data_IF_150273094063
#
_entry.id   IF_150273094063
#
_cell.length_a   1.000
_cell.length_b   1.000
_cell.length_c   1.000
_cell.angle_alpha   90.00
_cell.angle_beta   90.00
_cell.angle_gamma   90.00
#
_symmetry.space_group_name_H-M   'P 1'
#
loop_
_entity.id
_entity.type
_entity.pdbx_description
1 polymer ?
#
# COMPACT_ATOMS: atom_id res chain seq x y z
N UNK A 1 22.23 -5.49 6.71
CA UNK A 1 20.85 -4.42 6.71
C UNK A 1 21.29 -3.05 5.96
N UNK A 2 20.45 -3.06 5.03
CA UNK A 2 20.59 -1.62 4.30
C UNK A 2 20.05 -0.78 5.13
N UNK A 3 21.02 0.22 5.67
CA UNK A 3 20.13 1.22 6.67
C UNK A 3 19.12 2.11 5.50
N UNK A 4 17.96 2.74 6.31
CA UNK A 4 17.04 3.47 5.69
C UNK A 4 17.28 4.21 4.44
N UNK A 5 18.22 5.34 5.42
CA UNK A 5 18.44 6.23 4.69
C UNK A 5 19.52 5.84 3.36
N UNK A 6 20.18 4.70 3.01
CA UNK A 6 20.14 4.59 1.94
C UNK A 6 18.94 3.72 0.59
N UNK A 7 18.61 3.52 1.34
CA UNK A 7 17.34 3.26 0.51
C UNK A 7 16.41 4.41 -0.18
N UNK A 8 16.28 6.06 0.72
CA UNK A 8 15.53 7.12 0.35
C UNK A 8 16.99 7.43 -0.41
N UNK A 9 18.26 7.77 -0.38
CA UNK A 9 19.02 8.27 -1.16
C UNK A 9 18.68 7.75 -2.63
N UNK A 10 19.13 6.18 -2.72
CA UNK A 10 18.77 5.50 -3.94
C UNK A 10 17.41 5.97 -4.85
N UNK A 11 16.24 5.77 -3.53
CA UNK A 11 14.88 6.18 -4.79
C UNK A 11 15.06 7.81 -5.03
N UNK A 12 15.50 8.69 -4.43
CA UNK A 12 15.84 10.41 -4.76
C UNK A 12 16.87 9.98 -6.10
N UNK A 13 18.25 9.57 -6.28
CA UNK A 13 18.89 9.01 -7.46
C UNK A 13 17.96 8.97 -8.30
N UNK A 14 17.47 7.29 -8.18
CA UNK A 14 16.80 6.91 -9.64
C UNK A 14 15.55 8.10 -10.27
N UNK A 15 15.37 8.82 -9.55
CA UNK A 15 13.96 9.85 -9.44
C UNK A 15 14.53 10.94 -10.09
N UNK A 16 15.76 11.38 -9.74
CA UNK A 16 16.42 12.59 -10.11
C UNK A 16 17.36 11.90 -11.70
N UNK A 17 17.86 10.84 -11.69
CA UNK A 17 17.94 10.31 -12.90
C UNK A 17 17.04 10.14 -14.08
N UNK A 18 15.84 9.94 -13.66
CA UNK A 18 14.38 9.99 -14.94
C UNK A 18 14.19 11.43 -15.11
N UNK A 19 14.26 12.41 -14.08
CA UNK A 19 14.11 13.68 -14.15
C UNK A 19 14.84 14.61 -15.00
N UNK A 20 16.03 13.73 -15.21
CA UNK A 20 17.46 14.70 -16.20
C UNK A 20 17.10 13.91 -17.40
N UNK A 21 16.60 12.73 -17.53
CA UNK A 21 16.66 11.72 -18.43
C UNK A 21 15.35 12.78 -19.69
N UNK A 22 14.12 12.90 -18.75
CA UNK A 22 13.07 12.91 -19.38
C UNK A 22 12.94 14.65 -19.79
N UNK A 23 13.67 15.62 -19.49
CA UNK A 23 14.37 16.98 -19.53
C UNK A 23 15.06 17.07 -20.89
N UNK A 24 15.56 16.00 -21.53
CA UNK A 24 15.81 15.73 -22.80
C UNK A 24 15.17 15.00 -23.93
N UNK A 25 13.69 14.54 -23.31
CA UNK A 25 12.68 13.92 -24.25
C UNK A 25 12.14 15.20 -24.70
N UNK A 26 11.88 15.59 -26.35
CA UNK A 26 10.69 16.49 -26.68
C UNK A 26 8.92 16.37 -26.40
N UNK A 27 9.15 16.68 -24.55
CA UNK A 27 7.85 16.67 -24.29
C UNK A 27 7.39 18.15 -24.44
N UNK A 28 6.29 18.18 -25.29
CA UNK A 28 5.82 19.27 -25.85
C UNK A 28 4.99 20.45 -24.50
N UNK A 29 4.77 19.71 -23.06
CA UNK A 29 4.35 20.26 -21.68
C UNK A 29 4.56 19.17 -20.95
N UNK A 30 5.43 20.26 -19.73
CA UNK A 30 5.31 19.58 -18.18
C UNK A 30 4.78 20.14 -17.77
N UNK A 31 3.88 19.05 -17.09
CA UNK A 31 2.66 19.25 -15.49
C UNK A 31 3.82 18.69 -14.36
N UNK A 32 3.42 19.84 -13.39
CA UNK A 32 3.90 19.36 -11.83
C UNK A 32 3.07 20.10 -11.17
N UNK A 33 2.69 19.12 -10.16
CA UNK A 33 1.63 19.08 -9.10
C UNK A 33 1.48 18.09 -8.53
N UNK A 34 0.63 17.94 -7.41
CA UNK A 34 0.71 17.56 -5.47
C UNK A 34 -0.59 16.68 -6.02
N UNK A 35 -0.77 15.56 -5.21
CA UNK A 35 -1.60 15.07 -5.27
C UNK A 35 -2.42 14.51 -3.41
N UNK A 36 -3.21 14.41 -3.66
CA UNK A 36 -4.38 13.76 -2.52
C UNK A 36 -4.82 12.70 -2.41
N UNK A 37 -4.97 11.46 -2.13
CA UNK A 37 -6.06 10.34 -2.49
C UNK A 37 -6.33 10.04 -0.69
N UNK A 38 -7.45 10.27 -0.27
CA UNK A 38 -8.29 9.63 0.67
C UNK A 38 -8.36 7.86 -0.17
N UNK A 39 -8.41 6.79 0.36
CA UNK A 39 -8.15 5.57 0.42
C UNK A 39 -9.27 4.61 1.23
N UNK A 40 -9.27 3.75 0.76
CA UNK A 40 -10.27 2.40 1.01
C UNK A 40 -9.06 1.02 1.02
N UNK A 41 -8.26 0.55 1.95
CA UNK A 41 -7.51 -0.64 1.66
C UNK A 41 -8.01 -1.73 2.29
N UNK A 42 -7.48 -2.90 1.84
CA UNK A 42 -7.88 -4.28 2.02
C UNK A 42 -6.65 -5.20 2.02
N UNK A 43 -5.70 -5.79 2.95
CA UNK A 43 -5.20 -7.29 2.29
C UNK A 43 -6.07 -8.43 2.46
N UNK A 44 -5.70 -9.10 1.20
CA UNK A 44 -6.57 -10.49 0.76
C UNK A 44 -5.87 -11.30 0.89
N UNK A 45 -5.98 -12.70 1.98
CA UNK A 45 -5.76 -13.76 2.22
C UNK A 45 -6.27 -14.83 1.88
N UNK A 46 -6.53 -15.68 0.91
CA UNK A 46 -7.62 -16.50 0.82
C UNK A 46 -7.84 -17.42 2.12
N UNK A 47 -6.87 -17.78 3.02
CA UNK A 47 -6.83 -18.22 4.40
C UNK A 47 -7.75 -17.27 5.18
N UNK A 48 -7.77 -16.03 5.07
CA UNK A 48 -8.78 -15.49 6.02
C UNK A 48 -10.29 -15.58 5.94
N UNK A 49 -10.21 -15.49 4.33
CA UNK A 49 -11.70 -15.95 3.51
C UNK A 49 -12.29 -16.82 3.82
N UNK A 50 -11.70 -18.67 3.70
CA UNK A 50 -11.95 -19.18 3.99
C UNK A 50 -11.72 -19.58 5.60
N UNK A 51 -11.66 -19.06 6.56
CA UNK A 51 -11.72 -18.85 8.13
C UNK A 51 -13.18 -18.87 8.80
N UNK A 52 -14.53 -18.58 7.32
CA UNK A 52 -15.97 -18.64 7.83
C UNK A 52 -16.26 -17.36 8.52
N UNK A 53 -17.37 -18.01 9.59
CA UNK A 53 -17.42 -16.76 10.22
C UNK A 53 -16.44 -16.55 11.33
N UNK A 54 -15.40 -17.05 11.87
CA UNK A 54 -14.69 -16.98 12.90
C UNK A 54 -13.94 -15.57 12.85
N UNK A 55 -13.89 -15.12 11.70
CA UNK A 55 -12.42 -13.68 11.48
C UNK A 55 -13.62 -12.86 10.15
N UNK A 56 -13.87 -11.82 10.88
CA UNK A 56 -14.72 -10.54 9.88
C UNK A 56 -13.33 -9.71 9.24
N UNK A 57 -13.01 -10.02 7.88
CA UNK A 57 -12.62 -8.77 7.53
C UNK A 57 -13.61 -7.79 7.42
N UNK A 58 -12.89 -6.37 8.53
CA UNK A 58 -13.12 -4.85 8.40
C UNK A 58 -12.13 -4.37 8.18
N UNK A 59 -13.10 -3.72 6.48
CA UNK A 59 -12.49 -2.28 5.88
C UNK A 59 -12.45 -1.32 6.32
N UNK A 60 -11.02 -0.70 6.34
CA UNK A 60 -10.83 0.38 6.83
C UNK A 60 -11.10 1.79 5.92
N UNK A 61 -11.94 2.83 6.19
CA UNK A 61 -12.12 4.44 5.51
C UNK A 61 -11.08 4.80 6.39
N UNK A 62 -10.63 6.26 6.18
CA UNK A 62 -9.66 7.23 6.51
C UNK A 62 -7.66 6.23 6.55
N UNK A 63 -7.30 5.52 5.55
CA UNK A 63 -5.87 5.57 5.25
C UNK A 63 -6.27 6.80 4.19
N UNK A 64 -5.03 7.24 3.30
CA UNK A 64 -4.32 8.15 2.68
C UNK A 64 -3.45 8.22 2.01
N UNK A 65 -3.05 8.78 0.80
CA UNK A 65 -1.87 8.58 0.24
C UNK A 65 -1.76 10.13 -0.17
N UNK A 66 -0.50 10.85 0.07
CA UNK A 66 -0.05 12.32 -0.47
C UNK A 66 1.40 12.52 -1.14
N UNK A 67 1.45 13.06 -2.21
CA UNK A 67 2.55 13.82 -2.48
C UNK A 67 2.68 14.53 -3.71
N UNK A 68 3.65 14.36 -4.38
CA UNK A 68 3.94 14.68 -5.56
C UNK A 68 4.14 14.23 -6.63
N UNK A 69 4.13 14.86 -8.21
CA UNK A 69 3.50 14.00 -9.44
C UNK A 69 4.39 15.49 -10.38
N UNK A 70 4.85 14.58 -11.59
CA UNK A 70 4.60 15.49 -12.92
C UNK A 70 4.18 14.10 -14.10
N UNK A 71 3.40 14.82 -14.91
CA UNK A 71 3.01 14.63 -16.32
C UNK A 71 3.92 15.36 -17.69
N UNK A 72 3.97 14.17 -17.99
CA UNK A 72 5.44 14.69 -19.71
C UNK A 72 4.28 13.91 -20.41
N UNK A 73 3.50 15.51 -21.11
CA UNK A 73 2.39 15.41 -22.35
C UNK A 73 3.77 15.17 -23.35
N UNK A 74 3.15 13.76 -24.54
CA UNK A 74 4.19 13.84 -25.75
C UNK A 74 3.26 14.71 -26.54
N UNK A 75 2.16 14.78 -26.40
CA UNK A 75 1.34 14.95 -27.55
C UNK A 75 0.28 15.50 -26.62
N UNK A 76 -1.17 15.91 -27.35
CA UNK A 76 -2.49 16.59 -26.90
C UNK A 76 -3.40 15.23 -26.41
N UNK A 77 -2.96 14.32 -26.33
CA UNK A 77 -3.92 12.74 -25.61
C UNK A 77 -2.54 11.80 -24.92
N UNK A 78 -1.74 12.23 -24.90
CA UNK A 78 -0.63 10.78 -24.64
C UNK A 78 0.51 11.52 -23.53
N UNK A 79 0.57 10.89 -22.20
CA UNK A 79 1.79 11.40 -21.90
C UNK A 79 2.21 10.12 -20.88
N UNK A 80 3.57 10.65 -20.02
CA UNK A 80 3.99 9.44 -18.80
C UNK A 80 3.62 10.69 -18.11
N UNK A 81 3.17 9.48 -16.65
CA UNK A 81 2.76 10.42 -15.17
C UNK A 81 3.45 9.74 -14.50
N UNK A 82 4.25 10.39 -13.28
CA UNK A 82 5.10 9.76 -12.63
C UNK A 82 4.85 10.12 -10.99
N UNK A 83 4.56 9.76 -9.77
CA UNK A 83 4.19 10.84 -8.64
C UNK A 83 5.62 9.67 -7.45
N UNK A 84 5.23 10.67 -6.48
CA UNK A 84 5.79 10.17 -5.56
C UNK A 84 4.80 10.63 -4.26
N UNK A 85 4.42 9.03 -3.56
CA UNK A 85 3.30 9.21 -2.82
C UNK A 85 3.65 8.51 -1.47
N UNK A 86 3.32 9.46 -0.35
CA UNK A 86 3.67 8.99 1.15
C UNK A 86 2.47 8.18 1.43
N UNK A 87 1.86 7.20 1.59
CA UNK A 87 0.69 6.45 1.70
C UNK A 87 0.71 5.48 3.01
N UNK A 88 -0.04 5.62 3.42
CA UNK A 88 -0.53 4.72 4.74
C UNK A 88 -1.47 3.94 4.41
N UNK A 89 -1.24 2.22 4.75
CA UNK A 89 -2.52 1.45 4.32
C UNK A 89 -2.76 0.39 5.68
N UNK A 90 -3.67 -0.50 5.42
CA UNK A 90 -3.46 -1.43 6.29
C UNK A 90 -5.35 -2.18 6.24
N UNK A 91 -5.22 -3.28 7.19
CA UNK A 91 -6.20 -4.09 7.54
C UNK A 91 -6.47 -3.85 9.25
N UNK A 92 -8.00 -3.81 9.26
CA UNK A 92 -8.81 -4.24 10.50
C UNK A 92 -9.45 -5.56 10.53
N UNK A 93 -9.24 -6.43 11.11
CA UNK A 93 -9.62 -7.71 11.77
C UNK A 93 -10.63 -8.14 12.99
N UNK A 94 -11.94 -8.46 12.56
CA UNK A 94 -12.20 -8.88 13.89
C UNK A 94 -12.40 -10.46 14.15
N UNK A 95 -12.46 -11.20 14.69
CA UNK A 95 -12.33 -12.64 14.87
C UNK A 95 -12.74 -13.17 16.69
N UNK A 96 -13.50 -14.26 16.11
CA UNK A 96 -13.52 -14.98 17.78
C UNK A 96 -12.72 -16.22 17.93
N UNK A 97 -11.77 -16.63 19.06
CA UNK A 97 -11.12 -17.58 19.05
C UNK A 97 -11.86 -18.53 19.83
N UNK A 98 -11.52 -20.03 19.61
CA UNK A 98 -12.73 -20.92 20.16
C UNK A 98 -11.69 -21.68 21.38
N UNK A 99 -10.20 -21.52 20.93
CA UNK A 99 -9.00 -21.74 21.88
C UNK A 99 -8.40 -23.34 21.38
N UNK A 100 -8.85 -23.87 19.83
CA UNK A 100 -8.51 -25.10 19.54
C UNK A 100 -6.93 -24.69 18.87
N UNK A 101 -6.26 -25.38 18.71
CA UNK A 101 -4.48 -25.45 18.28
C UNK A 101 -4.85 -25.37 16.88
N UNK A 102 -5.74 -25.92 16.04
CA UNK A 102 -6.20 -26.44 14.53
C UNK A 102 -7.07 -24.98 14.31
N UNK A 103 -7.03 -23.68 15.08
CA UNK A 103 -7.66 -22.78 14.81
C UNK A 103 -6.60 -21.53 14.17
N UNK A 104 -5.35 -21.53 14.79
CA UNK A 104 -4.25 -20.79 14.57
C UNK A 104 -3.57 -21.43 13.16
N UNK A 105 -3.40 -22.46 12.44
CA UNK A 105 -2.99 -22.63 11.66
C UNK A 105 -3.60 -21.91 10.11
N UNK A 106 -4.91 -21.67 10.17
CA UNK A 106 -5.88 -20.98 9.15
C UNK A 106 -5.68 -19.37 9.02
N UNK A 107 -5.36 -18.61 9.59
CA UNK A 107 -5.44 -17.24 9.55
C UNK A 107 -4.23 -16.77 9.30
N UNK A 108 -4.12 -15.67 8.78
CA UNK A 108 -3.32 -14.83 8.02
C UNK A 108 -2.10 -14.39 9.00
N UNK A 109 -0.81 -14.51 8.74
CA UNK A 109 0.04 -14.43 9.52
C UNK A 109 0.36 -13.26 10.36
N UNK A 110 -0.54 -11.81 10.06
CA UNK A 110 -0.53 -11.18 11.13
C UNK A 110 -1.20 -11.41 12.29
N UNK A 111 -2.81 -11.82 11.77
CA UNK A 111 -3.32 -12.80 13.54
C UNK A 111 -2.33 -13.45 13.97
N UNK A 112 -1.96 -14.51 13.51
CA UNK A 112 -1.23 -16.26 13.91
C UNK A 112 0.19 -15.48 14.62
N UNK A 113 0.54 -14.95 14.30
CA UNK A 113 2.32 -14.38 14.78
C UNK A 113 1.43 -13.45 16.30
N UNK A 114 0.66 -12.80 16.40
CA UNK A 114 0.30 -12.03 17.79
C UNK A 114 -0.12 -13.06 18.92
N UNK A 115 -1.02 -13.94 18.56
CA UNK A 115 -1.69 -15.03 19.14
C UNK A 115 -0.83 -15.86 19.93
N UNK A 116 -0.10 -16.60 18.90
CA UNK A 116 0.94 -17.29 19.04
C UNK A 116 2.11 -17.24 19.87
N UNK A 117 2.60 -15.42 19.94
CA UNK A 117 3.56 -15.17 20.63
C UNK A 117 3.51 -15.39 22.13
N UNK A 118 2.27 -15.14 22.80
CA UNK A 118 2.07 -15.04 24.19
C UNK A 118 1.71 -16.77 24.82
N UNK A 119 2.24 -17.23 24.10
CA UNK A 119 1.47 -18.49 24.65
C UNK A 119 0.39 -19.19 25.61
N UNK A 120 -0.67 -18.02 25.47
CA UNK A 120 -1.98 -17.65 26.34
C UNK A 120 -2.84 -18.26 25.12
N UNK A 121 -3.74 -18.78 25.36
CA UNK A 121 -5.09 -19.45 24.60
C UNK A 121 -6.04 -18.60 24.73
N UNK A 122 -5.91 -17.70 24.23
CA UNK A 122 -6.73 -16.59 23.37
C UNK A 122 -8.56 -16.81 23.21
N UNK A 123 -9.14 -16.80 23.91
CA UNK A 123 -10.40 -17.34 23.83
C UNK A 123 -11.36 -16.12 23.92
N UNK A 124 -12.29 -16.01 23.00
CA UNK A 124 -13.46 -15.12 22.55
C UNK A 124 -13.30 -14.11 21.65
N UNK A 125 -13.99 -12.90 21.70
CA UNK A 125 -13.52 -11.96 20.66
C UNK A 125 -11.92 -11.20 20.18
N UNK A 126 -11.79 -10.67 19.40
CA UNK A 126 -10.08 -10.37 19.08
C UNK A 126 -10.48 -9.03 18.13
N UNK A 127 -9.81 -8.29 18.22
CA UNK A 127 -9.59 -6.39 17.12
C UNK A 127 -8.01 -6.83 16.94
N UNK A 128 -7.80 -7.15 15.81
CA UNK A 128 -6.39 -6.73 15.14
C UNK A 128 -6.21 -6.12 13.84
N UNK A 129 -5.55 -5.17 13.85
CA UNK A 129 -4.81 -3.91 13.29
C UNK A 129 -3.27 -3.94 12.76
N UNK A 130 -3.56 -4.01 11.50
CA UNK A 130 -2.14 -3.95 10.74
C UNK A 130 -1.99 -2.58 9.96
N UNK A 131 -0.90 -1.67 10.29
CA UNK A 131 -0.68 -0.45 9.14
C UNK A 131 0.80 -0.61 8.58
N UNK A 132 0.45 -0.22 7.61
CA UNK A 132 1.64 -0.01 6.49
C UNK A 132 2.01 0.86 5.88
N UNK A 133 2.73 1.55 6.26
CA UNK A 133 3.56 2.94 5.68
C UNK A 133 4.72 2.70 4.52
N UNK A 134 4.09 3.37 3.54
CA UNK A 134 5.11 3.08 1.97
C UNK A 134 5.46 4.29 1.86
N UNK A 135 6.43 4.26 0.89
CA UNK A 135 6.84 5.39 -0.31
C UNK A 135 6.47 4.38 -1.34
N UNK A 136 5.70 5.39 -2.22
CA UNK A 136 5.01 4.72 -3.44
C UNK A 136 5.87 5.39 -4.44
N UNK A 137 6.24 4.73 -5.61
CA UNK A 137 6.17 5.39 -7.20
C UNK A 137 5.39 4.50 -8.13
N UNK A 138 4.56 5.26 -8.78
CA UNK A 138 3.25 5.12 -10.01
C UNK A 138 4.65 5.49 -10.78
N UNK A 139 4.44 4.78 -11.87
CA UNK A 139 5.12 5.47 -13.16
C UNK A 139 3.97 4.94 -14.31
N UNK A 140 2.83 6.06 -14.50
CA UNK A 140 1.75 5.70 -15.87
C UNK A 140 1.70 5.88 -17.14
N UNK A 141 1.40 5.45 -17.58
CA UNK A 141 1.00 6.04 -18.96
C UNK A 141 -0.18 6.65 -19.15
N UNK A 142 -0.18 8.13 -19.63
CA UNK A 142 -1.15 9.00 -19.01
C UNK A 142 -2.21 9.03 -20.82
N UNK A 143 -3.39 8.75 -20.70
CA UNK A 143 -4.31 9.55 -22.01
C UNK A 143 -5.42 10.33 -21.27
N UNK A 144 -5.25 11.59 -22.18
CA UNK A 144 -6.30 12.66 -22.31
C UNK A 144 -7.07 13.13 -23.18
N UNK A 145 -7.93 12.91 -22.86
CA UNK A 145 -9.20 13.35 -24.25
C UNK A 145 -8.71 14.99 -25.04
N UNK A 146 -9.42 16.10 -24.85
CA UNK A 146 -8.99 16.92 -25.51
C UNK A 146 -8.21 18.11 -24.22
N UNK A 147 -7.22 18.12 -23.62
CA UNK A 147 -7.05 18.71 -23.05
C UNK A 147 -6.72 20.65 -23.31
N UNK A 148 -7.45 20.87 -24.48
CA UNK A 148 -7.96 22.14 -24.93
C UNK A 148 -9.28 22.46 -24.47
N UNK A 149 -9.68 21.77 -23.92
CA UNK A 149 -11.27 21.78 -23.47
C UNK A 149 -11.23 22.44 -22.33
N UNK A 150 -11.88 23.51 -21.06
CA UNK A 150 -12.02 23.41 -19.57
C UNK A 150 -12.18 22.21 -19.26
N UNK A 151 -12.85 21.24 -19.58
CA UNK A 151 -13.18 20.26 -18.84
C UNK A 151 -12.88 19.18 -19.94
N UNK A 152 -12.52 17.63 -19.65
CA UNK A 152 -11.75 16.61 -20.21
C UNK A 152 -11.35 15.64 -19.27
N UNK A 153 -11.42 14.40 -20.43
CA UNK A 153 -11.16 12.86 -19.31
C UNK A 153 -9.76 12.64 -19.26
N UNK A 154 -9.11 12.17 -18.14
CA UNK A 154 -8.07 11.45 -18.11
C UNK A 154 -8.48 9.76 -17.91
N UNK A 155 -6.74 9.23 -18.47
CA UNK A 155 -6.97 7.58 -17.72
C UNK A 155 -5.27 7.94 -17.80
N UNK A 156 -5.20 7.41 -16.31
CA UNK A 156 -3.68 6.63 -16.12
C UNK A 156 -3.38 5.10 -16.10
N UNK A 157 -2.71 4.51 -16.07
CA UNK A 157 -2.65 3.22 -16.15
C UNK A 157 -1.16 2.35 -16.33
N UNK A 158 -0.78 1.96 -15.65
CA UNK A 158 1.07 1.16 -15.01
C UNK A 158 1.81 0.81 -14.33
N UNK A 159 2.81 0.33 -13.42
CA UNK A 159 3.19 -0.20 -12.62
C UNK A 159 3.44 1.05 -11.47
N UNK A 160 3.41 0.27 -10.21
CA UNK A 160 3.91 1.22 -9.31
C UNK A 160 4.70 0.15 -8.32
N UNK A 161 5.58 0.78 -8.03
CA UNK A 161 6.78 0.30 -6.78
C UNK A 161 6.46 0.73 -5.42
N UNK A 162 6.30 0.09 -4.27
CA UNK A 162 6.14 0.60 -3.42
C UNK A 162 7.27 -0.22 -2.51
N UNK A 163 7.55 0.89 -1.63
CA UNK A 163 8.91 0.77 -0.57
C UNK A 163 8.44 0.76 0.80
N UNK A 164 8.41 -0.29 1.68
CA UNK A 164 8.00 -0.57 3.11
C UNK A 164 8.99 0.59 3.76
N UNK A 165 8.23 1.22 4.77
CA UNK A 165 9.20 2.37 6.13
C UNK A 165 8.71 1.37 7.07
N UNK A 166 7.60 1.43 7.12
CA UNK A 166 7.40 1.31 8.59
C UNK A 166 5.69 -0.02 8.56
N UNK A 167 5.54 -0.31 9.74
CA UNK A 167 4.58 -1.44 10.25
C UNK A 167 4.12 -0.96 11.68
N UNK A 168 2.82 -0.67 12.14
CA UNK A 168 2.20 -1.18 12.85
C UNK A 168 1.11 -1.99 13.05
N UNK A 169 1.28 -2.70 14.58
CA UNK A 169 0.37 -3.83 14.57
C UNK A 169 -0.20 -3.97 16.08
N UNK A 170 -1.25 -3.91 16.44
CA UNK A 170 -2.66 -4.20 17.42
C UNK A 170 -3.23 -5.62 17.55
N UNK A 171 -3.57 -6.17 18.24
CA UNK A 171 -4.51 -6.97 18.73
C UNK A 171 -5.30 -6.38 20.09
N UNK A 172 -6.10 -6.33 20.19
CA UNK A 172 -6.91 -6.29 21.15
C UNK A 172 -8.00 -7.33 21.51
N UNK A 173 -7.93 -7.61 23.09
CA UNK A 173 -8.83 -8.88 23.06
C UNK A 173 -8.96 -8.17 24.68
N UNK A 174 -10.80 -8.33 25.24
CA UNK A 174 -11.01 -7.59 26.28
C UNK A 174 -10.92 -6.80 26.93
N UNK A 175 -10.11 -5.40 25.94
CA UNK A 175 -9.52 -4.22 26.53
C UNK A 175 -8.03 -4.59 26.75
N UNK A 176 -7.56 -5.98 26.75
CA UNK A 176 -5.80 -5.86 26.94
C UNK A 176 -5.57 -5.49 25.78
N UNK A 177 -4.75 -4.50 25.77
CA UNK A 177 -3.68 -4.34 24.58
C UNK A 177 -2.76 -4.99 24.65
N UNK A 178 -2.49 -6.17 23.83
CA UNK A 178 -1.19 -7.40 24.26
C UNK A 178 0.22 -6.24 23.52
N UNK A 179 1.26 -5.97 24.22
CA UNK A 179 2.44 -5.47 23.26
C UNK A 179 2.96 -6.08 22.85
N UNK A 180 3.13 -5.38 21.83
CA UNK A 180 4.55 -6.25 20.67
C UNK A 180 5.43 -7.10 21.59
N UNK A 181 5.47 -8.78 20.53
CA UNK A 181 6.32 -9.32 20.52
C UNK A 181 8.06 -8.62 20.59
N UNK A 182 8.72 -9.51 20.99
CA UNK A 182 10.53 -9.08 20.47
C UNK A 182 10.95 -8.88 19.09
N UNK A 183 9.62 -8.87 18.06
CA UNK A 183 9.88 -9.19 16.60
C UNK A 183 9.52 -7.79 16.54
N UNK A 184 10.39 -6.98 15.80
CA UNK A 184 9.56 -5.71 14.87
C UNK A 184 8.75 -6.19 13.92
N UNK A 185 7.55 -5.57 14.01
CA UNK A 185 6.49 -6.01 13.05
C UNK A 185 7.10 -6.10 11.48
N UNK A 186 7.62 -4.72 10.62
CA UNK A 186 8.50 -4.61 9.75
C UNK A 186 9.20 -5.80 9.32
N UNK A 187 9.71 -6.68 10.21
CA UNK A 187 10.18 -7.61 9.85
C UNK A 187 9.55 -8.72 9.17
N UNK A 188 7.92 -9.09 9.65
CA UNK A 188 6.96 -9.86 8.78
C UNK A 188 6.24 -9.31 7.33
N UNK A 189 7.11 -8.19 7.02
CA UNK A 189 6.66 -7.76 5.73
C UNK A 189 7.56 -7.30 4.89
N UNK A 190 7.33 -7.76 3.34
CA UNK A 190 8.36 -7.69 2.65
C UNK A 190 8.74 -5.96 2.44
N UNK A 191 10.18 -5.62 1.91
CA UNK A 191 10.72 -4.20 2.13
C UNK A 191 10.15 -3.59 0.22
N UNK A 192 9.82 -4.31 -0.07
CA UNK A 192 9.48 -3.53 -1.43
C UNK A 192 8.23 -4.56 -2.41
N UNK A 193 7.47 -4.43 -2.92
CA UNK A 193 6.71 -5.08 -3.79
C UNK A 193 5.70 -3.90 -5.04
N UNK A 194 4.99 -5.00 -5.72
CA UNK A 194 4.91 -4.41 -7.23
C UNK A 194 3.22 -4.16 -6.94
N UNK A 195 2.80 -3.57 -7.74
CA UNK A 195 1.41 -2.89 -7.87
C UNK A 195 1.04 -2.57 -9.25
N UNK A 196 -0.19 -3.11 -9.76
CA UNK A 196 -0.76 -2.46 -10.86
C UNK A 196 -1.81 -1.19 -10.13
N UNK A 197 -1.69 0.48 -11.51
CA UNK A 197 -2.88 0.94 -11.12
C UNK A 197 -3.31 1.54 -12.16
N UNK A 198 -5.08 1.51 -11.98
CA UNK A 198 -5.33 2.06 -12.82
C UNK A 198 -6.04 3.57 -12.19
N UNK A 199 -6.07 4.73 -13.17
CA UNK A 199 -7.12 5.40 -12.59
C UNK A 199 -7.87 6.39 -13.89
N UNK A 200 -9.15 6.58 -13.71
CA UNK A 200 -9.58 7.28 -14.37
C UNK A 200 -10.58 8.22 -13.86
N UNK A 201 -11.00 9.93 -14.49
CA UNK A 201 -11.68 10.62 -13.93
C UNK A 201 -11.68 11.77 -14.95
N UNK A 202 -12.18 13.15 -14.14
CA UNK A 202 -12.26 14.41 -14.89
C UNK A 202 -10.74 15.31 -14.49
N UNK A 203 -10.59 16.55 -15.33
CA UNK A 203 -9.59 17.50 -14.91
C UNK A 203 -10.36 18.42 -15.94
N UNK A 204 -10.05 19.78 -15.41
CA UNK A 204 -10.50 21.23 -15.55
C UNK A 204 -9.79 22.18 -15.41
N UNK A 205 -8.99 22.50 -16.88
CA UNK A 205 -8.25 24.07 -16.47
C UNK A 205 -9.09 25.04 -16.15
N UNK A 206 -8.81 25.38 -14.51
CA UNK A 206 -8.94 26.36 -13.92
C UNK A 206 -8.33 28.03 -14.29
N UNK A 207 -7.23 27.83 -14.73
CA UNK A 207 -6.34 28.72 -15.68
C UNK A 207 -5.76 27.95 -16.91
N UNK A 208 -5.39 29.11 -17.61
CA UNK A 208 -4.39 28.28 -18.82
C UNK A 208 -3.33 27.52 -18.24
N UNK A 209 -2.78 27.86 -17.26
CA UNK A 209 -1.58 27.28 -16.24
C UNK A 209 -2.01 26.30 -15.22
N UNK A 210 -3.46 26.04 -14.64
CA UNK A 210 -3.65 25.33 -13.60
C UNK A 210 -4.67 24.44 -13.81
N UNK A 211 -4.31 23.11 -13.86
CA UNK A 211 -5.55 21.56 -13.98
C UNK A 211 -6.00 21.31 -12.74
N UNK A 212 -6.99 21.31 -11.94
CA UNK A 212 -7.83 20.34 -11.11
C UNK A 212 -7.96 19.17 -11.70
N UNK A 213 -7.70 18.13 -11.03
CA UNK A 213 -8.58 16.65 -11.18
C UNK A 213 -8.75 15.96 -10.20
N UNK A 214 -9.48 15.18 -10.03
CA UNK A 214 -10.45 14.18 -9.53
C UNK A 214 -11.06 12.48 -10.67
N UNK A 215 -10.20 12.07 -9.96
CA UNK A 215 -10.08 10.35 -10.78
C UNK A 215 -10.27 9.61 -9.72
N UNK A 216 -11.08 8.34 -9.93
CA UNK A 216 -11.40 7.02 -8.90
C UNK A 216 -10.20 5.99 -9.45
N UNK A 217 -8.98 5.64 -8.58
CA UNK A 217 -7.90 5.01 -8.38
C UNK A 217 -8.50 3.58 -8.16
N UNK A 218 -7.46 2.66 -8.72
CA UNK A 218 -7.38 1.31 -8.14
C UNK A 218 -6.00 0.66 -8.02
N UNK A 219 -5.65 0.46 -7.28
CA UNK A 219 -4.50 -0.53 -6.89
C UNK A 219 -4.79 -1.85 -6.63
N UNK A 220 -3.60 -2.66 -7.49
CA UNK A 220 -3.43 -4.26 -6.89
C UNK A 220 -2.04 -4.69 -6.80
N UNK A 221 -1.79 -4.94 -5.54
CA UNK A 221 -0.81 -5.74 -5.20
C UNK A 221 -0.07 -6.99 -6.05
N UNK A 222 0.61 -7.26 -6.99
CA UNK A 222 0.74 -8.78 -7.90
C UNK A 222 1.53 -9.47 -6.69
N UNK A 223 2.44 -8.65 -5.88
CA UNK A 223 3.03 -9.82 -5.02
C UNK A 223 2.60 -10.06 -3.42
N UNK A 224 3.07 -10.93 -2.97
CA UNK A 224 2.68 -11.16 -1.67
C UNK A 224 3.41 -10.17 -0.61
N UNK A 225 2.70 -9.52 -0.10
CA UNK A 225 2.83 -8.38 1.01
C UNK A 225 3.76 -8.99 2.18
N UNK A 226 3.61 -9.98 2.88
CA UNK A 226 3.85 -10.37 3.91
C UNK A 226 5.41 -11.33 3.71
N UNK A 227 6.25 -11.69 4.33
CA UNK A 227 7.20 -12.97 4.49
C UNK A 227 7.01 -14.47 4.69
N UNK A 228 7.26 -15.20 4.15
CA UNK A 228 6.94 -16.86 4.24
C UNK A 228 7.76 -17.32 5.13
N UNK A 229 9.11 -16.92 5.24
CA UNK A 229 9.85 -17.83 6.40
C UNK A 229 10.73 -16.69 7.41
N UNK A 230 9.51 -16.53 8.50
CA UNK A 230 10.10 -15.55 9.30
C UNK A 230 10.48 -16.09 10.91
N UNK A 231 11.93 -16.10 10.83
CA UNK A 231 11.94 -16.76 12.54
C UNK A 231 11.97 -15.77 13.71
N UNK A 232 11.00 -16.54 14.75
CA UNK A 232 10.15 -16.23 16.29
C UNK A 232 11.33 -16.32 17.01
N UNK A 233 12.07 -15.65 17.48
CA UNK A 233 12.65 -15.77 18.47
C UNK A 233 12.37 -15.62 20.06
N UNK A 234 12.03 -16.32 21.40
CA UNK A 234 11.42 -16.02 22.20
C UNK A 234 12.66 -15.72 23.52
N UNK A 235 12.36 -14.70 24.05
CA UNK A 235 13.64 -14.36 25.16
C UNK A 235 13.34 -16.03 26.20
N UNK A 236 14.57 -16.58 26.04
CA UNK A 236 14.40 -17.99 26.98
C UNK A 236 13.87 -19.19 26.96
N UNK A 237 13.05 -19.55 25.35
CA UNK A 237 13.00 -20.09 24.80
C UNK A 237 13.44 -20.95 23.32
N UNK A 238 13.36 -22.22 22.95
CA UNK A 238 13.49 -22.58 21.81
C UNK A 238 13.04 -22.28 20.39
N UNK A 239 13.93 -21.33 19.59
CA UNK A 239 13.18 -20.83 18.61
C UNK A 239 12.01 -21.36 17.83
N UNK A 240 10.95 -21.09 17.77
CA UNK A 240 9.42 -21.31 17.19
C UNK A 240 9.91 -20.80 15.63
N UNK A 241 10.39 -21.35 14.59
CA UNK A 241 9.97 -21.34 13.23
C UNK A 241 8.28 -21.14 12.37
N UNK A 242 8.02 -20.38 12.62
CA UNK A 242 6.52 -20.72 11.95
C UNK A 242 6.49 -20.56 10.27
N UNK A 243 6.48 -21.93 10.25
CA UNK A 243 6.49 -22.37 8.82
C UNK A 243 4.88 -22.28 8.47
N UNK A 244 4.43 -21.24 7.98
CA UNK A 244 3.34 -21.78 6.61
C UNK A 244 3.49 -22.36 5.52
N UNK A 245 3.64 -23.05 5.13
CA UNK A 245 4.19 -23.78 4.15
C UNK A 245 2.36 -23.81 3.05
N UNK A 246 1.43 -23.75 4.04
CA UNK A 246 0.15 -23.82 3.41
C UNK A 246 -0.35 -22.32 3.19
N UNK A 247 0.28 -21.14 3.88
CA UNK A 247 -0.16 -19.98 3.57
C UNK A 247 -0.15 -19.59 2.23
N UNK A 248 -1.50 -18.91 2.20
CA UNK A 248 -1.55 -18.45 0.33
C UNK A 248 -1.21 -16.64 0.86
N UNK A 249 -0.96 -16.36 -0.31
CA UNK A 249 -0.07 -14.74 -0.66
C UNK A 249 -1.22 -14.14 -0.13
N UNK A 250 -0.76 -13.02 0.40
CA UNK A 250 -1.00 -11.92 1.12
C UNK A 250 -1.37 -10.32 0.00
N UNK A 251 -2.15 -10.29 -0.88
CA UNK A 251 -2.35 -9.60 -2.04
C UNK A 251 -3.15 -7.60 -0.96
N UNK A 252 -2.08 -6.80 -1.57
CA UNK A 252 -3.21 -5.07 -1.14
C UNK A 252 -3.87 -5.23 -1.91
N UNK A 253 -4.80 -4.63 -2.08
CA UNK A 253 -6.18 -3.90 -2.51
C UNK A 253 -6.21 -2.73 -2.40
N UNK A 254 -6.05 -1.24 -2.89
CA UNK A 254 -7.02 0.02 -2.82
C UNK A 254 -7.30 0.53 -3.80
N UNK A 255 -8.74 1.19 -2.93
CA UNK A 255 -9.34 1.87 -3.84
C UNK A 255 -9.50 3.70 -3.48
N UNK A 256 -9.05 4.69 -4.31
CA UNK A 256 -9.07 6.39 -3.89
C UNK A 256 -9.73 7.00 -4.92
N UNK A 257 -9.99 7.64 -4.44
CA UNK A 257 -10.73 9.41 -4.67
C UNK A 257 -8.99 10.33 -5.05
N UNK A 258 -8.60 9.93 -6.76
CA UNK A 258 -7.39 10.75 -6.60
C UNK A 258 -8.05 12.27 -6.66
N UNK A 259 -7.05 13.40 -6.12
CA UNK A 259 -7.46 14.24 -6.11
C UNK A 259 -6.12 15.33 -6.83
N UNK A 260 -5.86 15.98 -7.40
CA UNK A 260 -4.75 16.53 -8.30
C UNK A 260 -4.97 17.81 -8.31
N UNK A 261 -3.79 18.62 -8.36
CA UNK A 261 -3.45 20.16 -8.77
C UNK A 261 -2.47 20.55 -9.32
N UNK A 262 -2.59 20.60 -10.86
CA UNK A 262 -1.12 20.50 -11.88
C UNK A 262 -0.89 21.91 -12.46
N UNK A 263 0.28 22.34 -12.37
CA UNK A 263 1.12 23.55 -12.96
C UNK A 263 1.44 23.37 -14.03
N UNK A 264 1.25 23.78 -16.00
CA UNK A 264 1.77 23.23 -16.71
C UNK A 264 2.94 24.77 -16.67
N UNK A 265 4.07 24.08 -17.10
CA UNK A 265 5.31 24.63 -17.18
C UNK A 265 5.61 25.18 -18.57
#
# INVERSE_FOLDING_TARGET
MINSKDRIIKCISIVTLFFVGALKADAQQIELGVRYNPEFTSLINKNDNNAGNKLELTNNFGYFSFGAGAIFNFNNNFGLAVDILFSREGQRFKGNFTGGPSDAATYSSIVNTQVSLNNTIIVGDYVAKAELNYIKLPIMLSFTSDNTKPLFFTLLVGPQFNFLEGVAQEVNHNDLVYPNSNIEPIDLYKSFTISGVLAFGGAYNLTPNMVLSARLRFDYGFDDVEKKDVMVSYSGAIPIRFYSTERQATHNITGALMLGLDFKL
#
